data_IF_105713171804
#
_entry.id   IF_105713171804
#
_cell.length_a   1.000
_cell.length_b   1.000
_cell.length_c   1.000
_cell.angle_alpha   90.00
_cell.angle_beta   90.00
_cell.angle_gamma   90.00
#
_symmetry.space_group_name_H-M   'P 1'
#
loop_
_entity.id
_entity.type
_entity.pdbx_description
1 polymer ?
#
# COMPACT_ATOMS: atom_id res chain seq x y z
N UNK A 1 33.57 15.98 28.12
CA UNK A 1 33.46 15.35 27.04
C UNK A 1 32.31 14.43 26.78
N UNK A 2 31.18 14.65 26.72
CA UNK A 2 29.55 14.07 26.13
C UNK A 2 29.67 13.12 25.19
N UNK A 3 29.93 11.84 25.13
CA UNK A 3 29.52 11.09 24.03
C UNK A 3 28.28 11.34 23.31
N UNK A 4 28.48 11.94 21.91
CA UNK A 4 27.00 12.14 20.90
C UNK A 4 26.82 11.15 20.45
N UNK A 5 25.88 10.63 21.58
CA UNK A 5 25.09 9.40 20.99
C UNK A 5 24.28 9.65 19.73
N UNK A 6 25.07 9.10 18.34
CA UNK A 6 24.46 8.82 17.30
C UNK A 6 22.76 9.13 17.40
N UNK A 7 21.96 10.38 16.99
CA UNK A 7 20.90 10.30 16.72
C UNK A 7 20.64 9.11 15.69
N UNK A 8 19.42 8.02 16.97
CA UNK A 8 18.54 7.36 16.29
C UNK A 8 18.03 7.79 15.29
N UNK A 9 17.89 7.75 14.00
CA UNK A 9 17.39 8.16 12.77
C UNK A 9 15.50 7.96 13.13
N UNK A 10 15.36 8.75 13.61
CA UNK A 10 13.65 8.37 13.85
C UNK A 10 12.80 8.97 12.88
N UNK A 11 12.17 7.78 11.96
CA UNK A 11 11.35 8.26 11.29
C UNK A 11 10.70 8.90 11.61
N UNK A 12 10.44 10.41 10.53
CA UNK A 12 9.48 11.27 11.21
C UNK A 12 7.90 10.65 11.38
N UNK A 13 7.05 10.62 11.79
CA UNK A 13 6.06 10.15 12.02
C UNK A 13 5.25 10.99 10.75
N UNK A 14 5.17 12.06 10.17
CA UNK A 14 5.13 12.87 9.62
C UNK A 14 5.07 11.89 7.75
N UNK A 15 6.06 11.50 7.65
CA UNK A 15 6.64 11.31 6.53
C UNK A 15 5.75 9.56 6.39
N UNK A 16 4.89 9.16 7.50
CA UNK A 16 4.72 7.54 7.69
C UNK A 16 3.55 7.43 6.83
N UNK A 17 3.40 6.51 5.81
CA UNK A 17 2.55 6.39 5.10
C UNK A 17 1.27 5.98 5.69
N UNK A 18 0.06 6.01 5.04
CA UNK A 18 -1.09 5.40 5.41
C UNK A 18 -0.72 3.92 5.32
N UNK A 19 -1.69 3.04 6.18
CA UNK A 19 -1.68 1.18 6.09
C UNK A 19 -1.78 1.14 4.98
N UNK A 20 -1.61 0.37 4.49
CA UNK A 20 -1.84 -0.68 3.05
C UNK A 20 -3.19 -1.50 3.35
N UNK A 21 -3.95 -1.03 2.78
CA UNK A 21 -4.72 -2.22 2.58
C UNK A 21 -4.83 -3.07 1.30
N UNK A 22 -5.03 -3.88 1.01
CA UNK A 22 -5.45 -4.84 -0.02
C UNK A 22 -6.68 -3.81 -1.15
N UNK A 23 -6.16 -3.50 -2.13
CA UNK A 23 -7.39 -2.51 -2.85
C UNK A 23 -6.92 -1.56 -3.31
N UNK A 24 -5.17 -0.76 -2.90
CA UNK A 24 -4.67 0.22 -3.06
C UNK A 24 -3.62 -0.20 -4.01
N UNK A 25 -3.19 0.39 -5.08
CA UNK A 25 -2.12 0.15 -5.49
C UNK A 25 -0.87 -0.06 -5.14
N UNK A 26 -0.76 -1.58 -4.70
CA UNK A 26 0.86 -1.67 -4.04
C UNK A 26 1.93 -1.04 -4.86
N UNK A 27 2.29 -0.58 -5.89
CA UNK A 27 3.16 0.01 -6.49
C UNK A 27 3.18 1.55 -5.98
N UNK A 28 2.16 2.23 -6.21
CA UNK A 28 2.17 3.29 -5.45
C UNK A 28 2.39 3.80 -3.78
N UNK A 29 2.00 2.93 -3.23
CA UNK A 29 2.09 2.24 -1.50
C UNK A 29 3.59 2.47 -1.46
N UNK A 30 4.28 1.42 -2.07
CA UNK A 30 6.17 1.14 -2.33
C UNK A 30 6.72 2.43 -2.66
N UNK A 31 6.22 3.23 -3.42
CA UNK A 31 6.77 4.83 -3.20
C UNK A 31 6.57 5.32 -2.29
N UNK A 32 5.67 5.92 -1.79
CA UNK A 32 5.58 6.34 -0.59
C UNK A 32 6.09 5.88 0.80
N UNK A 33 5.91 4.13 1.06
CA UNK A 33 6.75 3.95 2.21
C UNK A 33 8.29 4.29 1.97
N UNK A 34 8.76 3.90 0.51
CA UNK A 34 10.11 4.07 0.31
C UNK A 34 10.64 5.36 0.60
N UNK A 35 9.82 6.53 0.41
CA UNK A 35 10.80 8.10 1.13
C UNK A 35 10.55 7.91 2.68
N UNK A 36 9.99 7.02 3.23
CA UNK A 36 9.64 6.93 4.84
C UNK A 36 11.05 6.08 5.19
N UNK A 37 11.33 5.26 4.55
CA UNK A 37 12.45 4.41 4.70
C UNK A 37 13.61 4.80 4.39
N UNK A 38 13.90 5.80 4.00
CA UNK A 38 15.44 6.51 3.50
C UNK A 38 15.91 7.11 4.78
N UNK A 39 15.51 7.34 5.72
CA UNK A 39 15.60 7.67 7.27
C UNK A 39 15.80 6.47 8.47
N UNK A 40 15.65 5.27 7.91
CA UNK A 40 15.74 4.24 8.97
C UNK A 40 16.92 3.26 8.00
N UNK A 41 17.18 2.29 9.29
CA UNK A 41 18.71 1.47 8.90
C UNK A 41 18.00 0.50 7.92
N UNK A 42 18.52 -0.08 7.09
CA UNK A 42 18.08 -1.49 5.88
C UNK A 42 18.01 -2.37 6.97
N UNK A 43 18.39 -2.51 7.70
CA UNK A 43 17.78 -4.12 8.80
C UNK A 43 16.03 -4.41 9.33
N UNK A 44 15.87 -2.60 9.47
CA UNK A 44 14.26 -2.57 10.05
C UNK A 44 13.63 -2.09 9.07
N UNK A 45 13.66 -1.75 7.45
CA UNK A 45 12.87 -1.65 6.34
C UNK A 45 11.88 -2.27 6.61
N UNK A 46 12.30 -4.26 6.19
CA UNK A 46 11.25 -5.29 6.45
C UNK A 46 10.07 -5.28 7.58
N UNK A 47 10.90 -4.67 8.74
CA UNK A 47 9.60 -4.65 9.67
C UNK A 47 9.24 -3.45 10.15
N UNK A 48 9.09 -2.20 9.62
CA UNK A 48 8.32 -1.37 8.91
C UNK A 48 7.34 -1.69 8.02
N UNK A 49 7.90 -2.12 7.21
CA UNK A 49 7.11 -2.63 5.87
C UNK A 49 5.38 -3.58 6.28
N UNK A 50 5.58 -4.19 7.27
CA UNK A 50 4.86 -5.32 7.84
C UNK A 50 3.96 -4.52 8.47
N UNK A 51 4.30 -3.67 9.21
CA UNK A 51 3.83 -2.67 10.22
C UNK A 51 2.58 -1.91 9.79
N UNK A 52 2.93 -1.16 8.63
CA UNK A 52 2.20 -0.55 7.43
C UNK A 52 1.32 -1.20 7.01
N UNK A 53 1.07 -2.45 7.06
CA UNK A 53 0.26 -3.29 6.57
C UNK A 53 -0.84 -3.33 7.54
N UNK A 54 -1.87 -3.11 6.62
CA UNK A 54 -3.27 -3.55 7.44
C UNK A 54 -3.63 -5.05 8.34
N UNK A 55 -3.74 -5.31 9.13
CA UNK A 55 -3.79 -6.28 10.09
C UNK A 55 -4.65 -7.85 9.15
N UNK A 56 -5.37 -7.78 7.98
CA UNK A 56 -5.59 -8.92 7.41
C UNK A 56 -4.71 -9.38 6.26
N UNK A 57 -3.90 -7.96 5.55
CA UNK A 57 -2.94 -8.04 4.46
C UNK A 57 -1.52 -8.62 5.51
N UNK A 58 -1.54 -8.40 6.50
CA UNK A 58 -0.20 -8.63 6.80
C UNK A 58 -0.02 -9.89 7.38
N UNK A 59 -1.57 -10.31 7.88
CA UNK A 59 -1.67 -12.37 8.16
C UNK A 59 -1.25 -13.08 6.56
N UNK A 60 -1.82 -12.48 5.98
CA UNK A 60 -1.70 -12.81 4.35
C UNK A 60 -0.05 -12.81 3.99
N UNK A 61 0.64 -11.74 3.70
CA UNK A 61 2.04 -11.78 3.86
C UNK A 61 2.80 -12.48 4.39
N UNK A 62 2.36 -12.73 5.67
CA UNK A 62 3.20 -13.35 6.63
C UNK A 62 2.90 -15.01 6.05
N UNK A 63 1.94 -14.96 5.78
CA UNK A 63 1.50 -16.97 5.73
C UNK A 63 2.06 -17.45 3.84
N UNK A 64 2.34 -16.23 3.47
CA UNK A 64 3.25 -16.20 2.28
C UNK A 64 4.70 -16.55 2.17
N UNK A 65 5.07 -16.21 3.99
CA UNK A 65 6.37 -16.41 3.84
C UNK A 65 7.17 -15.32 3.81
N UNK A 66 6.92 -14.22 3.64
CA UNK A 66 7.75 -13.04 4.55
C UNK A 66 7.79 -12.91 5.97
N UNK A 67 8.59 -12.67 6.41
CA UNK A 67 8.90 -12.94 7.61
C UNK A 67 10.01 -11.84 8.30
N UNK A 68 10.19 -11.40 9.36
CA UNK A 68 11.05 -10.28 9.98
C UNK A 68 12.85 -10.12 9.11
N UNK A 69 13.09 -11.29 9.05
CA UNK A 69 14.11 -11.63 8.94
C UNK A 69 14.46 -11.59 7.63
N UNK A 70 13.35 -11.38 6.38
CA UNK A 70 13.47 -11.92 4.93
C UNK A 70 13.63 -10.65 4.14
N UNK A 71 15.14 -10.27 3.32
CA UNK A 71 15.61 -9.45 2.82
C UNK A 71 14.56 -8.32 2.30
N UNK A 72 14.74 -7.13 2.51
CA UNK A 72 13.68 -6.14 1.88
C UNK A 72 13.41 -6.34 0.61
N UNK A 73 14.57 -6.67 -0.38
CA UNK A 73 13.77 -6.74 -1.61
C UNK A 73 13.01 -7.92 -1.95
N UNK A 74 13.65 -9.25 -1.18
CA UNK A 74 12.47 -10.19 -1.46
C UNK A 74 11.38 -9.77 -0.63
N UNK A 75 11.56 -9.26 0.44
CA UNK A 75 9.77 -9.29 0.80
C UNK A 75 9.05 -8.18 0.01
N UNK A 76 9.62 -7.35 -0.72
CA UNK A 76 8.81 -6.08 -1.84
C UNK A 76 8.63 -6.74 -2.57
N UNK A 77 9.49 -8.09 -3.50
CA UNK A 77 9.12 -8.76 -4.65
C UNK A 77 7.46 -10.30 -4.29
N UNK A 78 7.63 -9.80 -3.01
CA UNK A 78 6.31 -10.68 -2.69
C UNK A 78 5.22 -10.16 -2.87
N UNK A 79 5.64 -9.22 -1.86
CA UNK A 79 4.33 -8.23 -1.67
C UNK A 79 3.73 -7.51 -2.89
N UNK A 80 4.84 -7.28 -4.14
CA UNK A 80 4.19 -6.77 -5.65
C UNK A 80 3.32 -8.42 -5.97
N UNK A 81 3.76 -9.31 -6.19
CA UNK A 81 3.29 -10.44 -6.78
C UNK A 81 1.85 -11.12 -6.32
N UNK A 82 1.90 -10.90 -4.58
CA UNK A 82 0.43 -11.10 -4.11
C UNK A 82 -0.35 -9.79 -4.49
N UNK A 83 -0.48 -8.66 -4.40
CA UNK A 83 -1.09 -7.48 -4.87
C UNK A 83 -1.33 -6.97 -6.16
N UNK A 84 0.02 -7.38 -7.22
CA UNK A 84 -0.32 -6.83 -8.29
C UNK A 84 -1.22 -7.51 -8.84
N UNK A 85 -1.44 -8.51 -8.58
CA UNK A 85 -2.47 -9.52 -9.31
C UNK A 85 -3.68 -9.29 -9.09
N UNK A 86 -4.38 -8.20 -8.02
CA UNK A 86 -5.34 -7.26 -6.96
C UNK A 86 -6.00 -6.47 -7.88
N UNK A 87 -4.72 -5.98 -8.83
CA UNK A 87 -4.75 -4.90 -10.15
C UNK A 87 -5.51 -5.01 -11.12
N UNK A 88 -5.90 -6.93 -11.48
CA UNK A 88 -6.25 -6.58 -12.59
C UNK A 88 -7.52 -6.43 -12.77
N UNK A 89 -8.00 -6.07 -14.01
CA UNK A 89 -9.55 -5.80 -14.55
C UNK A 89 -10.66 -6.29 -14.36
N UNK A 90 -10.02 -7.85 -13.54
CA UNK A 90 -11.07 -8.69 -13.33
C UNK A 90 -11.26 -8.42 -11.59
N UNK A 91 -10.61 -8.35 -11.11
CA UNK A 91 -10.03 -8.20 -9.77
C UNK A 91 -11.06 -6.54 -9.40
N UNK A 92 -10.74 -5.76 -10.24
CA UNK A 92 -11.46 -4.26 -9.82
C UNK A 92 -12.81 -4.18 -10.08
N UNK A 93 -13.39 -5.49 -10.98
CA UNK A 93 -14.51 -5.47 -11.54
C UNK A 93 -15.49 -6.20 -10.32
N UNK A 94 -14.74 -6.98 -9.48
CA UNK A 94 -15.35 -7.85 -8.73
C UNK A 94 -15.02 -6.55 -7.29
N UNK A 95 -14.30 -6.27 -6.75
CA UNK A 95 -14.45 -5.06 -6.35
C UNK A 95 -15.31 -3.84 -6.23
N UNK A 96 -15.65 -3.66 -7.74
CA UNK A 96 -16.90 -2.62 -7.73
C UNK A 96 -17.96 -2.99 -7.88
N UNK A 97 -18.39 -4.33 -7.27
CA UNK A 97 -19.42 -4.83 -7.70
C UNK A 97 -19.65 -5.28 -5.64
N UNK A 98 -18.55 -5.31 -5.12
CA UNK A 98 -18.78 -5.51 -3.60
C UNK A 98 -18.62 -4.56 -3.08
N UNK A 99 -18.63 -3.11 -3.84
CA UNK A 99 -18.01 -1.52 -2.96
C UNK A 99 -19.43 -1.05 -2.50
N UNK A 100 -19.67 -0.88 -1.63
CA UNK A 100 -21.00 -0.06 -0.62
C UNK A 100 -20.23 1.00 -0.16
N UNK A 101 -21.10 2.07 -0.04
CA UNK A 101 -20.58 3.24 0.39
C UNK A 101 -20.78 3.06 2.11
N UNK A 102 -19.84 2.45 3.22
CA UNK A 102 -19.40 2.74 4.03
C UNK A 102 -18.82 3.60 5.22
N UNK A 103 -18.62 3.71 6.26
CA UNK A 103 -17.98 4.82 6.84
C UNK A 103 -17.55 5.65 6.28
N UNK A 104 -17.14 6.18 4.91
CA UNK A 104 -16.15 7.07 4.26
C UNK A 104 -17.18 8.26 3.74
N UNK A 105 -16.45 9.13 3.91
CA UNK A 105 -16.96 10.82 3.01
C UNK A 105 -17.73 10.45 1.76
N UNK A 106 -18.31 10.88 1.15
CA UNK A 106 -18.76 11.10 0.06
C UNK A 106 -18.08 11.27 -1.10
N UNK A 107 -17.24 12.33 -0.71
CA UNK A 107 -15.84 12.76 -2.03
C UNK A 107 -14.64 11.71 -1.89
N UNK A 108 -13.84 10.64 -0.66
CA UNK A 108 -13.53 9.66 -0.44
C UNK A 108 -14.10 8.32 -1.54
N UNK A 109 -15.40 8.16 -1.02
CA UNK A 109 -16.23 6.94 -1.59
C UNK A 109 -16.64 6.99 -3.79
N UNK A 110 -16.48 8.40 -3.65
CA UNK A 110 -16.62 8.95 -5.54
C UNK A 110 -14.99 8.61 -6.05
N UNK A 111 -13.93 9.10 -5.42
CA UNK A 111 -12.82 8.78 -5.91
C UNK A 111 -12.67 7.25 -5.62
N UNK A 112 -12.89 6.50 -4.73
CA UNK A 112 -12.34 5.04 -5.04
C UNK A 112 -12.89 4.30 -5.62
N UNK A 113 -14.11 4.65 -6.26
CA UNK A 113 -15.55 4.03 -7.30
C UNK A 113 -15.15 4.54 -8.84
N UNK A 114 -14.24 5.96 -8.63
CA UNK A 114 -13.64 6.64 -9.85
C UNK A 114 -12.50 5.73 -10.55
N UNK A 115 -11.41 5.44 -9.56
CA UNK A 115 -10.19 4.40 -9.71
C UNK A 115 -10.71 3.15 -9.73
N UNK A 116 -11.40 1.83 -9.10
CA UNK A 116 -12.06 1.22 -9.39
C UNK A 116 -12.94 0.86 -10.90
N UNK A 117 -13.41 1.88 -11.30
CA UNK A 117 -14.14 1.64 -12.83
C UNK A 117 -13.06 2.01 -13.71
N UNK A 118 -11.94 2.57 -13.69
CA UNK A 118 -11.17 3.15 -14.54
C UNK A 118 -10.24 1.53 -15.04
N UNK A 119 -9.54 1.01 -13.47
CA UNK A 119 -9.22 -0.09 -13.79
C UNK A 119 -9.51 -1.59 -14.23
N UNK A 120 -11.41 -1.44 -13.69
CA UNK A 120 -12.06 -2.38 -14.45
C UNK A 120 -12.60 -2.68 -15.84
N UNK A 121 -12.20 -1.21 -16.03
CA UNK A 121 -12.88 -0.96 -17.79
C UNK A 121 -12.32 -0.01 -18.66
N UNK A 122 -10.63 -0.20 -18.33
CA UNK A 122 -9.10 0.33 -18.38
C UNK A 122 -9.86 0.96 -20.33
N UNK A 123 -10.88 0.57 -21.45
CA UNK A 123 -11.19 1.05 -22.18
C UNK A 123 -12.57 1.89 -22.59
N UNK A 124 -13.14 2.17 -21.44
CA UNK A 124 -13.96 3.26 -21.47
C UNK A 124 -13.33 4.73 -21.42
N UNK A 125 -13.73 5.51 -23.08
CA UNK A 125 -14.04 6.59 -23.20
C UNK A 125 -14.15 8.01 -21.89
N UNK A 126 -13.43 8.75 -21.55
CA UNK A 126 -13.17 9.35 -20.75
C UNK A 126 -14.28 10.84 -20.99
N UNK A 127 -15.96 10.08 -21.24
CA UNK A 127 -16.68 11.45 -21.78
C UNK A 127 -17.80 11.07 -20.38
N UNK A 128 -17.12 11.28 -19.40
CA UNK A 128 -17.72 12.39 -18.54
C UNK A 128 -17.12 13.26 -17.89
N UNK A 129 -16.97 13.81 -18.89
CA UNK A 129 -16.84 15.74 -18.54
C UNK A 129 -18.02 15.93 -18.05
N UNK A 130 -18.70 16.62 -16.94
CA UNK A 130 -19.33 17.58 -16.76
C UNK A 130 -20.37 18.15 -17.95
N UNK A 131 -21.87 17.94 -17.48
CA UNK A 131 -22.71 18.39 -17.99
C UNK A 131 -22.88 19.55 -16.95
#
# INVERSE_FOLDING_TARGET
DQPTQPRVSHADPLLAPVPYDAGHNIRDWLVELSLFLVDLAPADHTRYMLRFLTPPTRKLAMTSGISLHTPFNTAQETLLSLFDNQSSPSAAGERLYSLRQTQQTADEFATELIQLARRAFPTLPQAIATT
#
